data_IF_185057121577
#
_entry.id   IF_185057121577
#
_cell.length_a   1.000
_cell.length_b   1.000
_cell.length_c   1.000
_cell.angle_alpha   90.00
_cell.angle_beta   90.00
_cell.angle_gamma   90.00
#
_symmetry.space_group_name_H-M   'P 1'
#
loop_
_entity.id
_entity.type
_entity.pdbx_description
1 polymer ?
#
# COMPACT_ATOMS: atom_id res chain seq x y z
N UNK A 1 22.43 9.43 -6.01
CA UNK A 1 22.12 8.78 -4.35
C UNK A 1 20.84 8.50 -4.33
N UNK A 2 19.69 9.50 -4.66
CA UNK A 2 18.42 8.73 -4.29
C UNK A 2 17.88 7.24 -5.18
N UNK A 3 18.08 7.38 -6.13
CA UNK A 3 18.01 6.06 -7.38
C UNK A 3 18.55 4.77 -6.46
N UNK A 4 19.59 4.62 -6.20
CA UNK A 4 19.77 3.40 -5.74
C UNK A 4 19.12 3.18 -4.05
N UNK A 5 18.64 4.31 -3.30
CA UNK A 5 18.47 4.28 -2.01
C UNK A 5 16.87 3.26 -2.55
N UNK A 6 16.29 4.36 -3.26
CA UNK A 6 15.08 3.46 -3.92
C UNK A 6 14.42 1.92 -4.46
N UNK A 7 15.54 1.77 -5.25
CA UNK A 7 16.09 0.34 -5.74
C UNK A 7 16.12 -0.45 -4.58
N UNK A 8 17.11 -0.61 -3.95
CA UNK A 8 17.67 -1.24 -2.47
C UNK A 8 16.44 -1.13 -1.92
N UNK A 9 15.10 -0.35 -1.60
CA UNK A 9 14.25 -0.79 -1.00
C UNK A 9 13.00 -1.04 -1.76
N UNK A 10 12.90 -1.11 -2.66
CA UNK A 10 11.88 -1.50 -4.01
C UNK A 10 12.13 -2.84 -4.13
N UNK A 11 13.39 -3.33 -4.36
CA UNK A 11 13.37 -4.59 -5.30
C UNK A 11 13.64 -5.98 -3.55
N UNK A 12 13.48 -5.70 -2.35
CA UNK A 12 13.24 -6.58 -1.57
C UNK A 12 12.04 -6.51 -1.49
N UNK A 13 11.06 -5.05 -1.37
CA UNK A 13 10.10 -5.30 -0.67
C UNK A 13 8.99 -5.92 -1.90
N UNK A 14 9.10 -6.02 -3.31
CA UNK A 14 8.55 -6.64 -4.42
C UNK A 14 8.74 -8.30 -4.21
N UNK A 15 9.61 -8.57 -3.70
CA UNK A 15 10.36 -9.73 -3.95
C UNK A 15 9.51 -10.07 -2.32
N UNK A 16 9.02 -10.05 -1.34
CA UNK A 16 8.49 -10.04 -0.01
C UNK A 16 7.12 -9.69 -0.43
N UNK A 17 6.69 -8.88 -1.40
CA UNK A 17 5.11 -9.12 -1.68
C UNK A 17 4.66 -10.47 -2.61
N UNK A 18 5.77 -10.79 -3.59
CA UNK A 18 5.38 -11.74 -3.70
C UNK A 18 5.58 -13.06 -3.33
N UNK A 19 6.75 -13.25 -2.29
CA UNK A 19 6.36 -14.27 -1.70
C UNK A 19 5.21 -14.63 -0.66
N UNK A 20 4.70 -13.53 -0.33
CA UNK A 20 3.43 -13.65 0.71
C UNK A 20 2.26 -14.33 -0.12
N UNK A 21 2.31 -13.40 -1.31
CA UNK A 21 0.92 -14.05 -2.46
C UNK A 21 1.24 -15.23 -2.47
N UNK A 22 2.29 -15.91 -2.84
CA UNK A 22 2.44 -17.34 -3.46
C UNK A 22 2.00 -18.12 -2.25
N UNK A 23 3.12 -18.19 -0.71
CA UNK A 23 2.98 -18.61 0.35
C UNK A 23 1.24 -18.58 1.16
N UNK A 24 0.57 -17.77 0.63
CA UNK A 24 -0.57 -17.18 1.65
C UNK A 24 -2.05 -17.98 1.06
N UNK A 25 -2.28 -18.86 1.48
CA UNK A 25 -3.46 -19.79 1.66
C UNK A 25 -4.77 -18.72 1.41
N UNK A 26 -5.17 -19.04 -0.14
CA UNK A 26 -6.28 -17.25 -0.55
C UNK A 26 -7.78 -18.09 0.19
N UNK A 27 -8.35 -17.61 0.63
CA UNK A 27 -9.72 -17.61 0.91
C UNK A 27 -10.17 -16.31 0.25
N UNK A 28 -11.85 -16.18 0.20
CA UNK A 28 -12.33 -14.96 0.22
C UNK A 28 -12.19 -13.60 1.16
N UNK A 29 -12.29 -13.53 1.92
CA UNK A 29 -11.46 -12.46 2.66
C UNK A 29 -10.04 -12.20 2.72
N UNK A 30 -8.89 -12.95 2.64
CA UNK A 30 -7.98 -12.21 1.87
C UNK A 30 -7.99 -11.71 0.64
N UNK A 31 -8.90 -12.61 -0.09
CA UNK A 31 -8.44 -11.60 -1.64
C UNK A 31 -9.57 -10.52 -1.79
N UNK A 32 -10.15 -9.99 -0.88
CA UNK A 32 -10.95 -8.65 -0.72
C UNK A 32 -10.13 -7.81 -0.09
N UNK A 33 -9.27 -8.56 0.81
CA UNK A 33 -7.95 -7.64 1.39
C UNK A 33 -7.40 -7.02 0.59
N UNK A 34 -6.59 -8.21 -0.61
CA UNK A 34 -6.02 -7.92 -1.11
C UNK A 34 -6.22 -6.64 -2.75
N UNK A 35 -7.75 -6.78 -2.60
CA UNK A 35 -8.17 -5.60 -3.74
C UNK A 35 -8.46 -4.42 -2.77
N UNK A 36 -8.40 -4.25 -1.54
CA UNK A 36 -8.52 -2.98 -0.82
C UNK A 36 -6.93 -2.72 -0.45
N UNK A 37 -6.05 -3.33 -0.47
CA UNK A 37 -4.62 -2.88 -0.62
C UNK A 37 -4.55 -2.38 -1.88
N UNK A 38 -5.18 -2.43 -3.10
CA UNK A 38 -4.19 -1.67 -4.25
C UNK A 38 -4.55 -0.63 -4.09
N UNK A 39 -5.43 0.41 -3.31
CA UNK A 39 -5.23 2.33 -3.93
C UNK A 39 -4.12 2.41 -2.61
N UNK A 40 -3.98 1.45 -1.66
CA UNK A 40 -2.87 1.82 -0.69
C UNK A 40 -1.77 1.79 -0.88
N UNK A 41 -1.04 0.73 -2.03
CA UNK A 41 -0.25 0.77 -2.88
C UNK A 41 -0.10 1.35 -4.18
N UNK A 42 -1.17 2.02 -4.84
CA UNK A 42 -0.99 3.18 -5.78
C UNK A 42 -0.52 4.90 -4.82
N UNK A 43 -1.25 5.11 -3.49
CA UNK A 43 -0.75 6.63 -3.12
C UNK A 43 0.60 6.09 -2.17
N UNK A 44 1.00 4.77 -2.15
CA UNK A 44 2.37 5.14 -1.31
C UNK A 44 3.29 4.90 -2.44
N UNK A 45 3.36 4.56 -3.51
CA UNK A 45 4.43 4.78 -4.50
C UNK A 45 4.14 6.27 -5.06
N UNK A 46 2.90 6.85 -5.14
CA UNK A 46 2.68 8.08 -5.61
C UNK A 46 3.93 9.21 -4.05
N UNK A 47 3.14 9.16 -2.93
CA UNK A 47 4.24 9.56 -1.99
C UNK A 47 6.00 9.16 -1.88
N UNK A 48 6.30 8.11 -1.68
CA UNK A 48 7.45 7.96 -2.16
C UNK A 48 8.08 8.04 -3.63
N UNK A 49 7.40 8.47 -4.46
CA UNK A 49 8.12 9.31 -5.66
C UNK A 49 7.80 10.35 -5.85
N UNK A 50 7.26 11.47 -5.31
CA UNK A 50 6.87 12.83 -4.71
C UNK A 50 8.16 13.36 -5.01
N UNK A 51 8.46 14.22 -6.41
CA UNK A 51 9.61 15.34 -6.37
C UNK A 51 9.41 16.53 -6.13
N UNK A 52 10.68 17.07 -4.99
CA UNK A 52 10.60 18.35 -4.86
C UNK A 52 10.11 19.27 -5.74
N UNK A 53 9.72 19.15 -7.21
CA UNK A 53 9.53 20.26 -7.92
C UNK A 53 7.78 20.13 -7.94
N UNK A 54 7.16 19.35 -7.62
CA UNK A 54 5.99 19.18 -7.58
C UNK A 54 5.30 20.13 -6.12
N UNK A 55 4.07 20.87 -6.44
CA UNK A 55 3.39 21.39 -5.57
C UNK A 55 2.95 21.12 -4.43
N UNK A 56 3.17 21.55 -2.83
CA UNK A 56 2.85 20.71 -1.64
C UNK A 56 1.18 20.08 -1.48
N UNK A 57 0.37 20.74 -2.03
CA UNK A 57 -0.64 20.64 -2.70
C UNK A 57 -0.68 18.85 -2.91
N UNK A 58 -0.20 18.80 -3.51
CA UNK A 58 -0.14 17.45 -4.23
C UNK A 58 0.65 16.56 -3.39
N UNK A 59 1.13 16.83 -2.14
CA UNK A 59 1.67 15.58 -1.35
C UNK A 59 0.76 15.67 -0.54
N UNK A 60 -0.27 16.68 -0.28
CA UNK A 60 -1.27 16.50 0.66
C UNK A 60 -2.43 15.78 0.53
N UNK A 61 -2.70 16.05 -1.04
CA UNK A 61 -3.68 15.29 -1.27
C UNK A 61 -3.46 13.51 -1.36
N UNK A 62 -1.99 13.15 -2.27
CA UNK A 62 -1.87 11.62 -2.31
C UNK A 62 -1.76 11.33 -0.91
N UNK A 63 -1.42 12.56 0.38
CA UNK A 63 -0.94 11.65 1.50
C UNK A 63 -2.43 11.59 2.46
N UNK A 64 -3.19 12.59 2.20
CA UNK A 64 -4.21 12.25 2.48
C UNK A 64 -5.51 10.94 1.60
N UNK A 65 -4.97 10.61 0.44
CA UNK A 65 -5.93 9.52 -0.24
C UNK A 65 -5.00 7.88 0.77
N UNK A 66 -3.32 7.91 0.73
CA UNK A 66 -3.20 7.56 1.60
C UNK A 66 -3.56 7.12 2.92
N UNK A 67 -4.21 7.52 3.79
CA UNK A 67 -4.50 8.30 5.17
C UNK A 67 -5.65 7.25 5.20
N UNK A 68 -6.58 7.55 3.93
CA UNK A 68 -8.11 7.36 3.63
C UNK A 68 -7.82 6.06 3.08
N UNK A 69 -6.97 5.31 2.15
CA UNK A 69 -7.10 3.99 1.82
C UNK A 69 -6.58 3.23 2.89
N UNK A 70 -5.69 3.18 4.20
CA UNK A 70 -5.83 2.98 5.16
C UNK A 70 -6.82 2.65 6.22
N UNK A 71 -7.07 3.49 6.13
CA UNK A 71 -8.86 3.68 7.00
C UNK A 71 -9.89 2.67 6.23
N UNK A 72 -10.06 2.40 5.24
CA UNK A 72 -10.94 1.19 4.58
C UNK A 72 -9.88 -0.20 4.71
N UNK A 73 -9.29 -0.36 5.12
CA UNK A 73 -8.24 -1.93 4.94
C UNK A 73 -8.36 -2.13 6.60
N UNK A 74 -8.53 -0.78 7.07
CA UNK A 74 -8.40 -1.52 8.80
C UNK A 74 -9.64 -1.07 9.08
N UNK A 75 -10.78 -0.92 8.28
CA UNK A 75 -12.36 -0.94 8.58
C UNK A 75 -12.35 -2.65 8.49
N UNK A 76 -11.95 -2.69 7.21
CA UNK A 76 -12.12 -4.19 6.96
C UNK A 76 -11.77 -5.16 7.79
N UNK A 77 -10.38 -5.02 8.04
CA UNK A 77 -10.03 -5.64 9.33
C UNK A 77 -10.83 -5.74 10.56
N UNK A 78 -11.20 -4.96 10.97
CA UNK A 78 -12.24 -4.95 11.90
C UNK A 78 -13.58 -5.33 12.14
N UNK A 79 -14.08 -5.39 11.12
CA UNK A 79 -14.61 -6.17 10.83
C UNK A 79 -14.99 -7.65 10.38
N UNK A 80 -14.06 -7.90 9.74
CA UNK A 80 -13.45 -9.94 9.64
C UNK A 80 -13.02 -10.20 11.17
N UNK A 81 -12.32 -9.61 12.04
CA UNK A 81 -12.04 -9.60 12.82
C UNK A 81 -13.84 -9.98 14.54
N UNK A 82 -14.64 -8.95 13.91
CA UNK A 82 -15.70 -9.28 14.36
C UNK A 82 -16.61 -10.41 14.40
N UNK A 83 -16.30 -11.00 13.11
CA UNK A 83 -17.20 -11.84 12.35
C UNK A 83 -16.31 -13.23 12.66
N UNK A 84 -15.38 -13.38 13.60
CA UNK A 84 -14.93 -14.69 13.93
C UNK A 84 -15.64 -14.74 15.35
#
# INVERSE_FOLDING_TARGET
MITLVRVLFWVPAVALVAIIIYLMNWNKERFYLAILTLPVIYFMWKVFNYNYFEPDSVFIEELSGLVLSLLIVILYLIRLNKKH
#
